data_IF_773887823668
#
_entry.id   IF_773887823668
#
_cell.length_a   1.000
_cell.length_b   1.000
_cell.length_c   1.000
_cell.angle_alpha   90.00
_cell.angle_beta   90.00
_cell.angle_gamma   90.00
#
_symmetry.space_group_name_H-M   'P 1'
#
loop_
_entity.id
_entity.type
_entity.pdbx_description
1 polymer ?
#
# COMPACT_ATOMS: atom_id res chain seq x y z
N UNK A 1 12.28 35.43 2.04
CA UNK A 1 12.26 33.57 1.26
C UNK A 1 11.90 33.12 2.79
N UNK A 2 10.45 32.79 2.82
CA UNK A 2 9.78 31.87 3.82
C UNK A 2 10.19 30.42 3.65
N UNK A 3 10.78 29.69 4.84
CA UNK A 3 11.03 28.32 4.58
C UNK A 3 10.09 27.54 4.41
N UNK A 4 9.76 26.78 3.14
CA UNK A 4 9.09 25.72 2.86
C UNK A 4 8.85 25.18 3.61
N UNK A 5 7.78 25.17 4.84
CA UNK A 5 7.89 24.32 5.70
C UNK A 5 7.81 22.61 5.36
N UNK A 6 9.05 21.83 6.07
CA UNK A 6 9.01 20.40 5.60
C UNK A 6 7.72 19.68 5.73
N UNK A 7 7.17 19.80 4.80
CA UNK A 7 5.66 18.67 4.70
C UNK A 7 6.05 17.13 5.91
N UNK A 8 7.11 17.05 5.17
CA UNK A 8 7.35 15.03 5.91
C UNK A 8 8.21 15.45 6.85
N UNK A 9 7.21 15.60 7.69
CA UNK A 9 7.86 15.59 9.58
C UNK A 9 7.41 14.11 9.58
N UNK A 10 8.80 13.98 11.10
CA UNK A 10 8.59 12.62 11.46
C UNK A 10 7.30 12.13 11.82
N UNK A 11 6.52 12.98 12.42
CA UNK A 11 5.37 12.47 13.01
C UNK A 11 4.19 12.57 12.33
N UNK A 12 4.22 12.88 10.89
CA UNK A 12 3.29 12.83 9.84
C UNK A 12 3.64 11.12 9.26
N UNK A 13 4.99 10.73 9.26
CA UNK A 13 5.37 9.47 8.47
C UNK A 13 4.76 8.80 9.35
N UNK A 14 5.00 8.75 11.03
CA UNK A 14 4.48 7.94 12.40
C UNK A 14 3.24 7.85 11.82
N UNK A 15 2.53 9.06 12.18
CA UNK A 15 0.76 9.12 12.23
C UNK A 15 0.37 7.84 11.19
N UNK A 16 1.07 7.61 9.91
CA UNK A 16 0.36 7.29 8.92
C UNK A 16 0.61 5.72 9.07
N UNK A 17 2.49 5.77 9.54
CA UNK A 17 2.11 4.05 10.05
C UNK A 17 1.08 3.53 10.94
N UNK A 18 0.62 4.69 11.89
CA UNK A 18 -0.17 3.86 12.97
C UNK A 18 -1.45 3.85 12.07
N UNK A 19 -2.07 4.66 11.30
CA UNK A 19 -3.14 4.34 10.27
C UNK A 19 -3.49 3.31 9.61
N UNK A 20 -2.16 2.90 8.82
CA UNK A 20 -2.42 1.76 7.78
C UNK A 20 -2.49 0.72 9.07
N UNK A 21 -1.46 0.54 10.36
CA UNK A 21 -1.81 -0.63 11.17
C UNK A 21 -3.07 -0.74 11.62
N UNK A 22 -4.13 0.01 11.93
CA UNK A 22 -4.81 0.41 12.45
C UNK A 22 -6.49 -0.25 11.86
N UNK A 23 -6.15 0.45 10.48
CA UNK A 23 -6.67 -0.27 9.20
C UNK A 23 -6.34 -2.65 9.29
N UNK A 24 -5.45 -2.47 9.12
CA UNK A 24 -4.89 -3.96 9.28
C UNK A 24 -5.50 -4.53 10.32
N UNK A 25 -5.42 -4.11 11.53
CA UNK A 25 -6.09 -4.84 12.69
C UNK A 25 -7.63 -5.01 11.97
N UNK A 26 -8.24 -3.92 11.93
CA UNK A 26 -9.85 -3.92 11.71
C UNK A 26 -9.83 -5.33 10.47
N UNK A 27 -9.33 -5.14 9.93
CA UNK A 27 -9.02 -5.96 8.54
C UNK A 27 -9.25 -7.75 9.26
N UNK A 28 -7.87 -7.77 9.60
CA UNK A 28 -7.98 -9.12 10.69
C UNK A 28 -8.92 -9.91 11.46
N UNK A 29 -9.49 -8.72 11.85
CA UNK A 29 -10.67 -8.95 12.79
C UNK A 29 -11.72 -10.01 12.21
N UNK A 30 -12.01 -9.14 11.12
CA UNK A 30 -13.02 -9.61 9.99
C UNK A 30 -12.50 -11.08 9.31
N UNK A 31 -11.57 -10.73 8.98
CA UNK A 31 -10.15 -12.37 8.12
C UNK A 31 -10.81 -13.17 9.37
N UNK A 32 -10.72 -13.18 10.53
CA UNK A 32 -10.29 -14.38 11.27
C UNK A 32 -11.91 -14.51 11.81
N UNK A 33 -13.00 -13.49 11.71
CA UNK A 33 -14.62 -13.86 12.17
C UNK A 33 -14.95 -14.79 10.94
N UNK A 34 -14.75 -14.88 9.76
CA UNK A 34 -15.82 -15.18 8.65
C UNK A 34 -16.29 -13.88 8.31
N UNK A 35 -16.94 -13.82 6.78
CA UNK A 35 -17.11 -12.52 6.08
C UNK A 35 -17.73 -12.93 5.71
N UNK A 36 -18.70 -12.04 5.09
CA UNK A 36 -19.56 -12.08 3.30
C UNK A 36 -18.74 -10.55 2.82
N UNK A 37 -19.12 -11.09 1.60
CA UNK A 37 -18.48 -10.70 0.28
C UNK A 37 -19.48 -10.18 -0.64
N UNK A 38 -19.47 -9.02 -1.05
CA UNK A 38 -20.48 -8.36 -2.46
C UNK A 38 -19.56 -8.20 -3.92
N UNK A 39 -20.44 -8.13 -4.72
CA UNK A 39 -19.60 -8.05 -6.21
C UNK A 39 -19.78 -6.43 -6.36
N UNK A 40 -18.91 -5.97 -6.48
CA UNK A 40 -18.70 -4.70 -7.07
C UNK A 40 -19.60 -5.00 -8.81
N UNK A 41 -19.89 -3.28 -9.46
CA UNK A 41 -20.79 -3.52 -10.57
C UNK A 41 -19.64 -4.27 -11.49
N UNK A 42 -18.59 -4.04 -11.61
CA UNK A 42 -17.65 -4.27 -12.37
C UNK A 42 -17.54 -6.00 -12.31
N UNK A 43 -18.20 -6.70 -11.42
CA UNK A 43 -17.60 -7.94 -11.27
C UNK A 43 -16.94 -7.83 -10.23
N UNK A 44 -15.94 -7.01 -9.76
CA UNK A 44 -15.04 -7.08 -8.50
C UNK A 44 -15.08 -7.88 -7.24
N UNK A 45 -14.86 -8.63 -6.55
CA UNK A 45 -15.12 -8.37 -5.08
C UNK A 45 -15.17 -7.76 -4.42
N UNK A 46 -16.02 -7.41 -3.48
CA UNK A 46 -15.98 -6.41 -2.47
C UNK A 46 -16.12 -6.57 -0.61
N UNK A 47 -15.53 -6.66 -0.05
CA UNK A 47 -15.57 -7.07 1.20
C UNK A 47 -16.23 -5.96 1.85
N UNK A 48 -16.23 -6.93 3.38
CA UNK A 48 -16.83 -5.95 4.29
C UNK A 48 -15.51 -4.86 5.02
N UNK A 49 -14.19 -5.75 5.18
CA UNK A 49 -13.00 -5.26 5.31
C UNK A 49 -12.59 -4.93 4.77
N UNK A 50 -12.71 -4.60 3.52
CA UNK A 50 -11.99 -3.41 1.85
C UNK A 50 -12.95 -1.84 2.49
N UNK A 51 -14.61 -2.19 2.72
CA UNK A 51 -15.12 -0.53 3.41
C UNK A 51 -14.71 -0.52 4.63
N UNK A 52 -14.48 -1.53 5.56
CA UNK A 52 -13.60 -0.51 6.94
C UNK A 52 -12.62 -0.04 7.05
N UNK A 53 -11.51 -0.95 6.55
CA UNK A 53 -10.47 -0.23 6.12
C UNK A 53 -10.45 1.36 5.46
N UNK A 54 -10.84 1.27 4.37
CA UNK A 54 -11.55 2.65 3.70
C UNK A 54 -11.47 4.04 4.49
N UNK A 55 -12.89 3.29 5.25
CA UNK A 55 -13.25 4.38 6.31
C UNK A 55 -12.30 4.86 7.12
N UNK A 56 -11.85 3.83 8.23
CA UNK A 56 -10.55 4.16 8.96
C UNK A 56 -9.61 5.56 8.54
N UNK A 57 -8.73 4.69 7.29
CA UNK A 57 -7.78 5.47 6.77
C UNK A 57 -8.50 6.84 6.36
N UNK A 58 -9.98 7.29 5.65
CA UNK A 58 -9.77 8.58 5.26
C UNK A 58 -10.29 9.63 5.92
N UNK A 59 -11.23 8.53 7.79
CA UNK A 59 -11.38 9.48 8.30
C UNK A 59 -10.16 10.12 9.09
N UNK A 60 -9.11 9.03 9.50
CA UNK A 60 -7.85 9.73 10.19
C UNK A 60 -6.92 10.49 9.27
N UNK A 61 -7.22 10.33 8.43
CA UNK A 61 -5.93 10.85 7.46
C UNK A 61 -6.72 12.34 6.94
N UNK A 62 -7.60 12.69 6.83
CA UNK A 62 -8.51 13.67 7.47
C UNK A 62 -8.60 14.71 8.70
N UNK A 63 -8.13 13.94 9.63
CA UNK A 63 -8.35 14.76 10.81
C UNK A 63 -6.80 15.25 10.50
N UNK A 64 -5.69 13.94 10.27
CA UNK A 64 -4.42 14.23 10.48
C UNK A 64 -4.09 15.49 9.13
N UNK A 65 -4.38 15.56 8.38
CA UNK A 65 -4.33 16.65 6.98
C UNK A 65 -5.38 17.33 6.49
N UNK A 66 -6.28 18.04 6.65
CA UNK A 66 -7.36 17.95 6.47
C UNK A 66 -7.41 19.00 5.01
N UNK A 67 -6.83 19.59 4.87
CA UNK A 67 -6.27 20.09 3.26
C UNK A 67 -5.62 19.36 2.61
N UNK A 68 -5.50 18.02 2.41
CA UNK A 68 -4.60 17.66 1.51
C UNK A 68 -6.04 16.35 1.13
N UNK A 69 -6.52 16.47 0.07
CA UNK A 69 -7.28 15.78 -0.78
C UNK A 69 -7.18 14.26 -0.92
N UNK A 70 -7.89 13.19 -0.77
CA UNK A 70 -7.75 11.79 -0.86
C UNK A 70 -8.24 11.38 -1.48
N UNK A 71 -7.33 10.54 -2.71
CA UNK A 71 -8.07 9.14 -3.70
C UNK A 71 -7.74 8.10 -3.20
N UNK A 72 -8.90 7.32 -2.77
CA UNK A 72 -8.91 6.14 -2.49
C UNK A 72 -9.67 5.01 -3.72
N UNK A 73 -8.78 4.14 -3.74
CA UNK A 73 -9.32 2.95 -4.54
C UNK A 73 -11.73 2.76 -4.48
N UNK A 74 -11.63 2.75 -3.40
CA UNK A 74 -13.10 2.42 -2.96
C UNK A 74 -14.27 3.79 -3.26
N UNK A 75 -13.07 4.61 -3.25
CA UNK A 75 -14.09 6.39 -3.39
C UNK A 75 -13.33 6.95 -5.00
N UNK A 76 -13.61 6.52 -6.19
CA UNK A 76 -12.50 6.74 -7.27
C UNK A 76 -13.95 7.78 -8.06
N UNK A 77 -15.04 8.33 -7.68
CA UNK A 77 -15.91 8.99 -8.40
C UNK A 77 -15.64 10.01 -8.73
N UNK A 78 -14.50 10.75 -7.88
CA UNK A 78 -13.95 11.95 -7.86
C UNK A 78 -13.61 12.38 -9.66
N UNK A 79 -14.33 13.13 -9.91
CA UNK A 79 -14.24 13.77 -11.57
C UNK A 79 -12.95 14.34 -12.34
N UNK A 80 -12.17 13.48 -12.77
CA UNK A 80 -10.83 13.90 -13.43
C UNK A 80 -10.54 15.52 -13.63
N UNK A 81 -11.61 16.25 -13.84
CA UNK A 81 -11.29 17.63 -14.03
C UNK A 81 -10.94 18.43 -12.46
N UNK A 82 -11.24 17.58 -11.55
CA UNK A 82 -11.06 18.03 -10.06
C UNK A 82 -10.11 17.26 -9.93
N UNK A 83 -9.39 16.05 -10.04
CA UNK A 83 -8.41 15.71 -9.29
C UNK A 83 -7.00 15.78 -9.82
N UNK A 84 -7.20 16.49 -11.64
CA UNK A 84 -6.14 17.05 -11.79
C UNK A 84 -5.61 18.26 -11.54
N UNK A 85 -5.90 18.84 -10.85
CA UNK A 85 -5.70 20.19 -10.19
C UNK A 85 -5.04 19.84 -8.92
N UNK A 86 -5.09 19.17 -8.79
CA UNK A 86 -4.37 18.42 -6.81
C UNK A 86 -3.55 18.46 -6.89
N UNK A 87 -2.14 19.41 -6.49
CA UNK A 87 -0.68 19.52 -6.73
C UNK A 87 -0.09 18.29 -5.90
N UNK A 88 -1.04 17.84 -4.63
CA UNK A 88 -0.65 17.04 -3.44
C UNK A 88 -1.87 16.41 -2.96
N UNK A 89 -1.61 15.15 -2.84
CA UNK A 89 -3.29 14.13 -2.59
C UNK A 89 -2.74 12.54 -1.95
N UNK A 90 -3.33 12.14 -1.17
CA UNK A 90 -3.29 11.01 -0.50
C UNK A 90 -3.65 10.41 -1.60
N UNK A 91 -3.09 8.91 -2.05
CA UNK A 91 -3.49 7.97 -3.16
C UNK A 91 -3.70 6.51 -1.98
N UNK A 92 -4.87 5.96 -1.63
CA UNK A 92 -5.06 4.74 -0.70
C UNK A 92 -5.67 3.65 -1.11
N UNK A 93 -5.22 2.48 -1.48
CA UNK A 93 -5.53 0.78 -1.71
C UNK A 93 -5.76 0.35 0.19
N UNK A 94 -7.05 0.25 0.22
CA UNK A 94 -7.56 0.26 1.93
C UNK A 94 -7.26 -1.78 1.73
N UNK A 95 -7.43 -2.22 0.95
CA UNK A 95 -7.43 -3.58 0.68
C UNK A 95 -6.46 -4.30 -0.49
N UNK A 96 -5.18 -4.03 -0.50
CA UNK A 96 -4.97 -4.48 -2.17
C UNK A 96 -5.25 -6.27 -1.86
N UNK A 97 -5.30 -6.62 -3.08
CA UNK A 97 -5.47 -7.92 -2.87
C UNK A 97 -6.52 -8.78 -2.32
N UNK A 98 -7.85 -8.39 -2.39
CA UNK A 98 -8.89 -8.29 -2.42
C UNK A 98 -9.35 -10.32 -2.73
N UNK A 99 -8.82 -10.60 -3.70
CA UNK A 99 -8.87 -12.37 -4.30
C UNK A 99 -8.33 -13.09 -3.15
N UNK A 100 -7.30 -12.42 -2.64
CA UNK A 100 -6.00 -13.46 -1.81
C UNK A 100 -7.10 -13.45 -0.50
N UNK A 101 -7.44 -12.09 0.06
CA UNK A 101 -8.48 -12.37 1.59
C UNK A 101 -9.45 -13.05 1.71
N UNK A 102 -10.18 -13.22 -0.07
CA UNK A 102 -11.11 -13.72 -0.13
C UNK A 102 -10.65 -15.54 -0.15
N UNK A 103 -9.71 -15.75 -0.51
CA UNK A 103 -8.80 -17.56 -0.78
C UNK A 103 -7.92 -17.68 0.30
N UNK A 104 -8.13 -17.00 1.53
CA UNK A 104 -7.51 -16.79 2.59
C UNK A 104 -6.55 -17.88 2.89
N UNK A 105 -5.41 -16.86 1.54
CA UNK A 105 -3.52 -17.15 1.49
C UNK A 105 -2.81 -15.91 2.23
N UNK A 106 -3.41 -15.24 2.91
CA UNK A 106 -2.63 -13.97 3.80
C UNK A 106 -2.12 -12.39 2.74
N UNK A 107 -1.86 -13.00 1.33
CA UNK A 107 -0.69 -12.00 0.61
C UNK A 107 -1.71 -10.57 0.20
N UNK A 108 -2.36 -9.92 1.14
CA UNK A 108 -3.05 -8.82 0.93
C UNK A 108 -2.50 -7.89 2.27
N UNK A 109 -2.51 -6.51 1.27
CA UNK A 109 -1.81 -5.42 1.98
C UNK A 109 -2.95 -4.04 2.06
N UNK A 110 -2.30 -3.21 2.93
CA UNK A 110 -2.95 -1.79 3.37
C UNK A 110 -1.99 -1.10 2.62
N UNK A 111 -2.36 -0.08 1.54
CA UNK A 111 -0.82 0.87 1.25
C UNK A 111 -1.70 2.19 0.93
N UNK A 112 -0.80 2.81 1.65
CA UNK A 112 -1.02 5.06 1.94
C UNK A 112 -0.09 5.58 1.26
N UNK A 113 -0.35 6.10 0.34
CA UNK A 113 0.51 7.18 -0.13
C UNK A 113 0.41 8.46 -0.11
N UNK A 114 1.73 9.24 -0.14
CA UNK A 114 1.72 10.95 -0.29
C UNK A 114 1.84 11.37 -1.06
N UNK A 115 1.47 11.49 -2.58
CA UNK A 115 1.98 12.06 -4.05
C UNK A 115 1.91 14.08 -4.00
N UNK A 116 3.43 14.15 -4.32
CA UNK A 116 3.51 15.58 -4.42
C UNK A 116 3.89 15.94 -5.85
N UNK A 117 3.07 16.75 -7.22
CA UNK A 117 3.54 16.71 -7.74
C UNK A 117 3.86 15.27 -8.92
N UNK A 118 2.96 14.09 -8.99
CA UNK A 118 2.96 13.14 -9.53
C UNK A 118 4.13 12.20 -8.96
N UNK A 119 4.96 12.51 -7.77
CA UNK A 119 5.90 11.62 -7.31
C UNK A 119 5.33 11.14 -5.70
N UNK A 120 5.34 9.78 -5.67
CA UNK A 120 5.19 9.84 -3.99
C UNK A 120 6.58 10.31 -3.22
N UNK A 121 5.94 10.95 -2.15
CA UNK A 121 6.95 11.10 -1.40
C UNK A 121 6.99 10.38 0.24
N UNK A 122 5.53 9.85 0.43
CA UNK A 122 5.64 9.03 1.49
C UNK A 122 4.93 8.21 1.26
N UNK A 123 5.16 7.10 1.44
CA UNK A 123 4.56 5.47 1.16
C UNK A 123 4.85 4.79 2.32
N UNK A 124 3.84 3.86 2.36
CA UNK A 124 3.76 2.76 3.90
C UNK A 124 2.77 1.67 2.94
N UNK A 125 3.64 0.56 2.96
CA UNK A 125 2.42 -0.90 2.66
C UNK A 125 2.86 -1.26 4.14
N UNK A 126 1.29 -2.24 4.68
CA UNK A 126 0.94 -2.67 5.92
C UNK A 126 1.25 -4.47 5.25
N UNK A 127 1.38 -5.04 5.59
CA UNK A 127 0.64 -6.49 5.88
C UNK A 127 0.06 -7.25 6.69
N UNK A 128 -1.15 -7.26 7.16
CA UNK A 128 -2.17 -7.38 8.41
C UNK A 128 -1.92 -8.88 9.04
N UNK A 129 -1.80 -9.86 8.13
CA UNK A 129 -1.94 -11.27 8.64
C UNK A 129 -0.44 -11.74 9.30
N UNK A 130 0.54 -10.84 8.97
CA UNK A 130 2.11 -10.72 9.35
C UNK A 130 2.36 -9.58 10.71
N UNK A 131 1.44 -9.06 10.37
CA UNK A 131 1.73 -7.53 11.36
C UNK A 131 3.46 -6.97 10.52
N UNK A 132 3.71 -7.11 9.55
CA UNK A 132 4.73 -6.32 9.38
C UNK A 132 4.52 -5.05 8.04
N UNK A 133 5.29 -3.78 8.68
CA UNK A 133 4.78 -2.79 7.98
C UNK A 133 6.40 -1.90 7.45
N UNK A 134 6.42 -1.35 6.03
CA UNK A 134 7.42 -1.67 5.23
C UNK A 134 6.94 0.61 4.74
N UNK A 135 7.77 1.45 5.30
CA UNK A 135 7.80 2.62 4.92
C UNK A 135 8.78 3.35 4.47
N UNK A 136 8.72 4.71 3.47
CA UNK A 136 10.12 5.22 3.06
C UNK A 136 9.48 6.32 2.57
N UNK A 137 10.29 7.68 2.68
CA UNK A 137 9.68 8.96 2.58
C UNK A 137 11.00 9.36 1.51
N UNK A 138 10.92 10.48 0.66
CA UNK A 138 11.76 11.10 0.07
C UNK A 138 12.65 11.84 0.44
N UNK A 139 14.18 11.61 0.28
CA UNK A 139 15.03 12.22 0.90
C UNK A 139 15.79 11.52 2.49
N UNK A 140 14.47 10.95 2.95
CA UNK A 140 14.95 9.28 4.06
C UNK A 140 15.21 8.24 3.78
N UNK A 141 15.30 7.46 4.44
CA UNK A 141 15.64 6.00 4.13
C UNK A 141 14.33 5.35 4.40
N UNK A 142 14.45 4.23 3.44
CA UNK A 142 13.16 3.13 3.66
C UNK A 142 13.52 2.46 5.41
N UNK A 143 12.26 2.11 5.82
CA UNK A 143 12.13 1.07 7.11
C UNK A 143 11.55 0.06 7.04
N UNK A 144 11.33 -0.66 8.35
CA UNK A 144 10.41 -2.11 8.34
C UNK A 144 10.31 -2.42 9.79
N UNK A 145 9.09 -2.84 10.32
CA UNK A 145 9.21 -3.09 11.24
C UNK A 145 7.67 -4.23 11.26
N UNK A 146 8.29 -5.45 12.18
CA UNK A 146 7.55 -6.76 12.26
C UNK A 146 6.36 -6.23 13.58
N UNK A 147 5.66 -7.43 14.22
CA UNK A 147 5.10 -7.94 14.97
C UNK A 147 5.24 -7.45 16.76
N UNK A 148 6.89 -7.37 16.66
CA UNK A 148 7.76 -6.77 17.88
C UNK A 148 7.93 -4.95 17.93
N UNK A 149 7.48 -4.81 16.74
CA UNK A 149 7.61 -3.23 16.34
C UNK A 149 8.73 -3.12 16.40
N UNK A 150 9.90 -3.86 16.15
CA UNK A 150 11.33 -2.74 15.98
C UNK A 150 11.63 -2.97 14.51
N UNK A 151 11.69 -1.57 15.18
CA UNK A 151 11.84 -0.74 13.07
C UNK A 151 13.77 -1.59 13.05
N UNK A 152 13.36 -1.59 12.15
CA UNK A 152 14.65 -1.55 11.25
C UNK A 152 15.03 -0.62 9.98
N UNK A 153 16.60 -0.33 9.44
CA UNK A 153 16.33 0.37 8.04
C UNK A 153 16.64 -0.68 7.76
N UNK A 154 16.11 -0.57 5.86
CA UNK A 154 16.60 -0.94 5.04
C UNK A 154 16.90 -0.75 4.10
N UNK A 155 17.92 -1.69 3.21
CA UNK A 155 18.28 -1.16 1.58
C UNK A 155 18.22 -2.23 0.83
N UNK A 156 18.76 -1.69 -0.49
CA UNK A 156 18.80 -2.56 -1.84
C UNK A 156 20.05 -3.32 -1.68
N UNK A 157 19.64 -4.51 -2.10
CA UNK A 157 21.10 -5.51 -2.18
C UNK A 157 21.66 -5.06 -2.88
N UNK A 158 22.94 -4.47 -2.43
CA UNK A 158 24.49 -4.34 -3.03
C UNK A 158 24.98 -5.91 -3.83
N UNK A 159 25.31 -6.71 -3.68
CA UNK A 159 25.05 -7.95 -4.41
C UNK A 159 24.50 -8.75 -5.32
N UNK A 160 24.64 -8.19 -6.65
CA UNK A 160 24.38 -9.10 -7.86
C UNK A 160 24.08 -10.58 -7.21
N UNK A 161 23.16 -11.35 -6.88
CA UNK A 161 23.28 -13.07 -6.45
C UNK A 161 23.21 -13.28 -8.17
N UNK A 162 23.50 -14.40 -8.53
CA UNK A 162 23.56 -15.78 -9.79
C UNK A 162 22.78 -16.73 -8.79
N UNK A 163 21.35 -17.23 -9.59
CA UNK A 163 20.65 -16.27 -9.89
C UNK A 163 19.77 -15.13 -9.96
N UNK A 164 19.06 -14.29 -10.78
CA UNK A 164 18.58 -13.66 -10.04
C UNK A 164 17.03 -13.42 -10.03
N UNK A 165 17.20 -12.95 -8.70
CA UNK A 165 15.47 -13.85 -7.93
C UNK A 165 14.46 -12.45 -8.29
N UNK A 166 13.64 -13.18 -8.99
CA UNK A 166 12.33 -12.14 -9.72
C UNK A 166 11.02 -13.04 -9.03
N UNK A 167 10.52 -11.58 -8.55
CA UNK A 167 8.90 -11.76 -7.72
C UNK A 167 8.25 -11.41 -8.72
N UNK A 168 6.92 -12.29 -8.97
CA UNK A 168 5.89 -12.18 -9.79
C UNK A 168 4.28 -12.34 -9.21
N UNK A 169 3.47 -11.84 -9.72
CA UNK A 169 1.92 -12.00 -9.27
C UNK A 169 1.61 -13.40 -9.64
N UNK A 170 1.10 -14.18 -8.52
CA UNK A 170 0.18 -15.36 -8.63
C UNK A 170 -0.81 -15.43 -9.51
N UNK A 171 -1.63 -14.85 -9.07
CA UNK A 171 -2.99 -14.31 -9.65
C UNK A 171 -3.00 -13.28 -10.42
N UNK A 172 -1.52 -12.83 -11.09
CA UNK A 172 -1.92 -11.94 -12.48
C UNK A 172 -0.73 -11.84 -13.54
N UNK A 173 -0.77 -13.47 -14.18
CA UNK A 173 0.39 -13.69 -14.77
C UNK A 173 0.22 -12.61 -15.90
N UNK A 174 1.61 -12.50 -16.25
CA UNK A 174 2.21 -11.13 -16.98
C UNK A 174 2.45 -12.05 -18.60
N UNK A 175 2.15 -11.26 -19.68
CA UNK A 175 3.14 -11.93 -20.92
C UNK A 175 4.24 -11.05 -21.25
N UNK A 176 4.35 -10.17 -21.07
CA UNK A 176 5.37 -9.13 -20.94
C UNK A 176 6.88 -10.09 -19.95
N UNK A 177 6.28 -10.33 -18.90
CA UNK A 177 7.24 -11.16 -17.83
C UNK A 177 8.32 -12.09 -18.48
N UNK A 178 7.38 -12.70 -20.02
CA UNK A 178 7.36 -13.93 -20.60
C UNK A 178 8.66 -13.02 -21.62
N UNK A 179 8.63 -12.40 -22.10
CA UNK A 179 9.79 -11.57 -22.85
C UNK A 179 10.74 -11.28 -22.45
N UNK A 180 10.33 -10.67 -20.73
CA UNK A 180 11.67 -10.82 -20.51
C UNK A 180 12.71 -11.60 -19.79
N UNK A 181 11.91 -12.50 -19.70
CA UNK A 181 12.45 -14.07 -19.01
C UNK A 181 13.73 -14.74 -20.32
N UNK A 182 13.34 -14.32 -21.10
CA UNK A 182 14.35 -14.89 -22.58
C UNK A 182 14.73 -14.15 -22.84
N UNK A 183 15.13 -12.97 -21.85
CA UNK A 183 16.26 -12.43 -22.15
C UNK A 183 17.43 -12.32 -20.84
N UNK A 184 17.10 -13.03 -19.79
CA UNK A 184 18.19 -13.49 -18.68
C UNK A 184 18.21 -14.63 -18.86
N UNK A 185 19.08 -14.84 -18.91
CA UNK A 185 20.51 -15.92 -18.67
C UNK A 185 19.91 -16.97 -17.17
N UNK A 186 19.98 -16.46 -16.01
CA UNK A 186 20.31 -16.96 -14.73
C UNK A 186 19.21 -16.44 -13.87
N UNK A 187 18.19 -16.80 -13.80
CA UNK A 187 16.72 -16.69 -13.03
C UNK A 187 15.71 -17.46 -12.24
N UNK A 188 15.52 -16.77 -10.76
CA UNK A 188 14.60 -17.96 -9.95
C UNK A 188 13.45 -17.13 -9.95
N UNK A 189 12.21 -17.99 -9.90
CA UNK A 189 11.30 -16.94 -10.04
C UNK A 189 11.00 -17.13 -8.66
N UNK A 190 10.09 -16.14 -7.71
CA UNK A 190 9.15 -16.90 -6.62
C UNK A 190 7.77 -15.53 -7.19
N UNK A 191 6.92 -16.49 -6.81
CA UNK A 191 5.22 -16.08 -6.92
C UNK A 191 4.81 -16.02 -5.41
N UNK A 192 4.39 -14.76 -5.23
CA UNK A 192 3.53 -14.07 -4.31
C UNK A 192 2.07 -13.97 -4.97
#
# INVERSE_FOLDING_TARGET
MQPTKKILNEQLIISTVEIAKEAGEAITEIYNSGFDYQLKKDLSPITAADNLSHKIITERLQILTPEIPILSEEDCNIPYKIRSQWTKYWLVDPLDGTKEFINRNGEFTVNIALIDKNTPILGVIHIPVSNETYWGSKGNHSFYSNENNAVKQIYVSENHQNPIRLVSSRSHPSEMLNDLLEKIIDYEIIKV
#
